data_IF_198968242900
#
_entry.id   IF_198968242900
#
_cell.length_a   1.000
_cell.length_b   1.000
_cell.length_c   1.000
_cell.angle_alpha   90.00
_cell.angle_beta   90.00
_cell.angle_gamma   90.00
#
_symmetry.space_group_name_H-M   'P 1'
#
loop_
_entity.id
_entity.type
_entity.pdbx_description
1 polymer ?
#
# COMPACT_ATOMS: atom_id res chain seq x y z
N UNK A 1 33.42 2.68 4.33
CA UNK A 1 33.65 1.21 5.02
C UNK A 1 32.33 0.53 4.06
N UNK A 2 32.33 -0.30 2.98
CA UNK A 2 31.46 -1.07 2.07
C UNK A 2 29.74 -0.85 2.37
N UNK A 3 29.22 -0.66 1.30
CA UNK A 3 27.92 -1.07 1.20
C UNK A 3 27.31 -1.16 -0.07
N UNK A 4 27.84 -2.79 -0.29
CA UNK A 4 27.32 -3.88 -1.36
C UNK A 4 26.32 -3.98 -1.33
N UNK A 5 24.88 -3.44 -2.02
CA UNK A 5 23.51 -3.77 -2.18
C UNK A 5 23.64 -5.09 -2.27
N UNK A 6 22.82 -5.71 -1.66
CA UNK A 6 22.82 -7.34 -1.77
C UNK A 6 21.39 -7.08 -2.80
N UNK A 7 22.73 -8.31 -4.28
CA UNK A 7 21.77 -8.16 -4.95
C UNK A 7 20.59 -9.49 -4.76
N UNK A 8 19.53 -8.80 -4.77
CA UNK A 8 18.30 -9.82 -4.18
C UNK A 8 17.71 -10.36 -5.61
N UNK A 9 18.43 -10.55 -6.06
CA UNK A 9 18.47 -12.01 -7.22
C UNK A 9 18.23 -13.24 -6.74
N UNK A 10 16.75 -12.74 -6.31
CA UNK A 10 15.89 -14.35 -6.13
C UNK A 10 15.57 -15.06 -7.08
N UNK A 11 16.19 -16.58 -7.34
CA UNK A 11 16.11 -17.63 -8.22
C UNK A 11 14.41 -18.35 -8.50
N UNK A 12 14.11 -17.10 -9.90
CA UNK A 12 12.72 -17.39 -9.39
C UNK A 12 12.03 -18.84 -10.16
N UNK A 13 12.94 -19.75 -10.32
CA UNK A 13 12.75 -20.93 -10.44
C UNK A 13 12.41 -21.80 -8.98
N UNK A 14 13.53 -21.68 -7.90
CA UNK A 14 12.73 -22.50 -6.30
C UNK A 14 11.47 -21.92 -6.17
N UNK A 15 11.11 -20.71 -6.96
CA UNK A 15 9.53 -20.55 -6.01
C UNK A 15 7.92 -21.44 -6.64
N UNK A 16 8.13 -22.47 -7.50
CA UNK A 16 7.34 -22.81 -8.49
C UNK A 16 7.53 -24.25 -8.13
N UNK A 17 6.33 -25.38 -8.18
CA UNK A 17 5.87 -26.47 -8.53
C UNK A 17 6.62 -27.07 -9.53
N UNK A 18 7.42 -28.17 -9.66
CA UNK A 18 7.73 -28.21 -10.79
C UNK A 18 6.85 -29.22 -11.55
N UNK A 19 7.20 -29.24 -13.13
CA UNK A 19 6.23 -29.70 -14.22
C UNK A 19 6.10 -31.20 -14.13
N UNK A 20 5.29 -32.07 -14.67
CA UNK A 20 5.54 -32.61 -14.50
C UNK A 20 5.88 -33.72 -15.59
N UNK A 21 7.01 -34.74 -15.61
CA UNK A 21 7.83 -34.94 -16.49
C UNK A 21 6.47 -35.31 -18.18
N UNK A 22 7.37 -34.90 -19.74
CA UNK A 22 6.75 -35.39 -20.90
C UNK A 22 7.41 -36.52 -21.32
N UNK A 23 6.03 -37.23 -21.41
CA UNK A 23 6.08 -39.07 -22.31
C UNK A 23 6.59 -38.37 -23.74
N UNK A 24 7.46 -39.17 -24.29
CA UNK A 24 8.15 -39.24 -24.91
C UNK A 24 7.69 -39.94 -26.05
N UNK A 25 6.93 -39.69 -27.58
CA UNK A 25 6.93 -40.44 -28.89
C UNK A 25 7.61 -40.04 -29.99
N UNK A 26 8.65 -40.65 -30.71
CA UNK A 26 9.38 -40.65 -31.74
C UNK A 26 8.58 -40.19 -33.01
N UNK A 27 8.95 -39.95 -34.02
CA UNK A 27 8.29 -40.29 -35.36
C UNK A 27 7.89 -39.27 -36.23
N UNK A 28 9.03 -39.63 -37.34
CA UNK A 28 9.20 -39.01 -38.82
C UNK A 28 9.44 -37.76 -39.11
N UNK A 29 10.76 -37.62 -39.84
CA UNK A 29 11.43 -36.67 -40.39
C UNK A 29 10.51 -36.24 -41.88
N UNK A 30 9.83 -34.96 -42.05
CA UNK A 30 9.23 -34.18 -42.98
C UNK A 30 9.96 -32.61 -42.72
N UNK A 31 10.86 -32.08 -43.59
CA UNK A 31 11.12 -31.14 -43.71
C UNK A 31 10.21 -30.23 -44.27
N UNK A 32 9.59 -29.64 -43.52
CA UNK A 32 8.62 -28.35 -43.23
C UNK A 32 9.89 -27.43 -42.20
N UNK A 33 9.74 -26.35 -43.54
CA UNK A 33 10.67 -25.36 -42.36
C UNK A 33 9.95 -25.04 -41.29
N UNK A 34 10.04 -25.36 -39.63
CA UNK A 34 9.15 -24.88 -38.95
C UNK A 34 9.31 -23.81 -38.83
N UNK A 35 8.41 -22.95 -39.07
CA UNK A 35 8.55 -21.57 -38.51
C UNK A 35 8.99 -21.13 -37.13
N UNK A 36 10.10 -20.63 -37.29
CA UNK A 36 10.27 -20.58 -35.30
C UNK A 36 9.24 -19.70 -34.88
N UNK A 37 8.59 -20.50 -33.79
CA UNK A 37 7.39 -19.76 -32.98
C UNK A 37 8.08 -18.26 -32.50
N UNK A 38 9.01 -18.26 -32.53
CA UNK A 38 9.93 -17.10 -31.36
C UNK A 38 10.03 -15.92 -32.91
N UNK A 39 10.23 -15.60 -33.65
CA UNK A 39 10.33 -15.37 -34.82
C UNK A 39 9.16 -14.00 -34.25
N UNK A 40 9.64 -12.71 -34.33
CA UNK A 40 8.48 -11.47 -34.23
C UNK A 40 8.07 -11.41 -35.96
N UNK A 41 6.89 -10.98 -35.91
CA UNK A 41 6.37 -9.96 -36.76
C UNK A 41 6.22 -8.93 -37.44
N UNK A 42 6.73 -8.15 -36.23
CA UNK A 42 7.00 -6.74 -36.54
C UNK A 42 8.48 -6.31 -37.10
N UNK A 43 8.63 -5.66 -37.51
CA UNK A 43 10.03 -4.66 -38.12
C UNK A 43 10.38 -3.76 -37.49
N UNK A 44 9.56 -3.10 -37.11
CA UNK A 44 9.83 -1.44 -36.42
C UNK A 44 9.26 -1.67 -34.78
N UNK A 45 9.88 -0.98 -33.79
CA UNK A 45 8.99 -0.93 -32.65
C UNK A 45 7.73 0.08 -32.65
N UNK A 46 6.61 -0.50 -31.75
CA UNK A 46 5.33 0.19 -31.80
C UNK A 46 5.98 1.91 -31.45
N UNK A 47 5.14 2.77 -32.20
CA UNK A 47 5.18 4.15 -31.61
C UNK A 47 4.70 4.44 -30.30
N UNK A 48 3.87 3.38 -29.34
CA UNK A 48 3.51 3.46 -27.98
C UNK A 48 4.35 3.22 -27.24
N UNK A 49 5.78 2.49 -27.82
CA UNK A 49 6.95 2.39 -26.39
C UNK A 49 7.76 3.56 -26.33
N UNK A 50 8.00 3.56 -25.38
CA UNK A 50 9.09 4.58 -24.41
C UNK A 50 10.09 4.07 -24.81
N UNK A 51 10.97 5.22 -25.33
CA UNK A 51 12.70 4.49 -24.75
C UNK A 51 13.51 5.63 -23.89
N UNK A 52 13.86 4.81 -22.72
CA UNK A 52 14.73 5.67 -21.94
C UNK A 52 15.95 5.27 -22.05
N UNK A 53 17.25 6.09 -21.51
CA UNK A 53 18.55 5.66 -21.17
C UNK A 53 18.98 6.02 -19.73
N UNK A 54 19.18 4.35 -19.13
CA UNK A 54 19.75 4.76 -17.52
C UNK A 54 20.92 5.30 -17.01
N UNK A 55 20.74 6.60 -16.79
CA UNK A 55 22.07 7.28 -16.56
C UNK A 55 23.04 6.13 -15.21
N UNK A 56 22.17 4.93 -14.75
CA UNK A 56 22.65 3.97 -13.62
C UNK A 56 23.80 3.33 -14.41
N UNK A 57 22.86 2.38 -15.30
CA UNK A 57 23.40 1.06 -15.42
C UNK A 57 23.90 1.31 -17.11
N UNK A 58 23.69 2.58 -17.83
CA UNK A 58 23.91 2.56 -19.26
C UNK A 58 22.79 2.50 -20.24
N UNK A 59 21.52 1.27 -19.30
CA UNK A 59 21.09 0.28 -20.49
C UNK A 59 19.72 1.28 -20.93
N UNK A 60 19.22 0.58 -22.22
CA UNK A 60 18.45 1.27 -23.02
C UNK A 60 17.35 0.52 -22.37
N UNK A 61 15.92 1.17 -22.22
CA UNK A 61 14.71 0.80 -21.37
C UNK A 61 13.87 1.41 -22.07
N UNK A 62 13.16 0.32 -22.94
CA UNK A 62 11.88 0.58 -23.42
C UNK A 62 10.49 -0.19 -22.47
N UNK A 63 9.87 0.96 -22.32
CA UNK A 63 8.70 0.41 -21.79
C UNK A 63 7.74 0.85 -22.53
N UNK A 64 6.52 -0.53 -22.33
CA UNK A 64 5.38 -1.26 -22.94
C UNK A 64 4.62 -0.58 -21.85
N UNK A 65 3.82 0.02 -22.43
CA UNK A 65 2.43 0.59 -21.12
C UNK A 65 1.19 -0.44 -21.65
N UNK A 66 0.74 -1.19 -20.79
CA UNK A 66 -0.56 -1.82 -20.59
C UNK A 66 -1.77 -1.54 -20.37
N UNK A 67 -2.82 -1.98 -20.75
CA UNK A 67 -4.17 -2.04 -20.72
C UNK A 67 -4.42 -3.10 -20.50
N UNK A 68 -4.16 -3.49 -18.75
CA UNK A 68 -4.32 -4.87 -17.95
C UNK A 68 -5.38 -5.97 -18.10
N UNK A 69 -6.22 -5.40 -19.06
CA UNK A 69 -7.34 -6.44 -20.07
C UNK A 69 -7.78 -6.13 -21.50
N UNK A 70 -6.83 -5.93 -21.92
CA UNK A 70 -6.76 -5.63 -23.36
C UNK A 70 -5.47 -6.66 -24.07
N UNK A 71 -6.63 -7.21 -25.22
CA UNK A 71 -5.94 -8.37 -25.78
C UNK A 71 -4.76 -7.92 -26.94
N UNK A 72 -4.57 -6.23 -27.30
CA UNK A 72 -3.87 -6.01 -28.29
C UNK A 72 -2.46 -5.60 -27.29
N UNK A 73 -3.09 -4.89 -25.89
CA UNK A 73 -1.44 -5.09 -24.96
C UNK A 73 -0.60 -6.37 -24.81
N UNK A 74 -1.60 -7.75 -24.48
CA UNK A 74 -0.94 -8.50 -24.88
C UNK A 74 0.20 -9.30 -25.73
N UNK A 75 -0.79 -9.21 -26.77
CA UNK A 75 0.22 -9.28 -28.37
C UNK A 75 1.27 -7.97 -28.74
N UNK A 76 1.34 -6.87 -28.32
CA UNK A 76 2.22 -5.64 -28.27
C UNK A 76 3.25 -5.81 -27.55
N UNK A 77 3.04 -6.82 -26.22
CA UNK A 77 4.20 -6.66 -25.51
C UNK A 77 4.76 -8.27 -25.80
N UNK A 78 4.31 -9.29 -26.24
CA UNK A 78 5.31 -10.60 -26.77
C UNK A 78 5.96 -10.11 -28.51
N UNK A 79 5.14 -9.41 -29.10
CA UNK A 79 6.23 -8.88 -30.44
C UNK A 79 7.13 -8.21 -29.89
N UNK A 80 6.94 -7.27 -28.75
CA UNK A 80 7.91 -6.55 -28.24
C UNK A 80 9.30 -7.16 -27.88
N UNK A 81 8.82 -8.16 -26.96
CA UNK A 81 9.93 -8.56 -26.05
C UNK A 81 10.88 -9.72 -27.20
N UNK A 82 9.69 -10.46 -28.17
CA UNK A 82 10.67 -11.45 -29.33
C UNK A 82 11.15 -10.27 -30.23
N UNK A 83 11.33 -8.99 -30.72
CA UNK A 83 11.63 -8.42 -31.36
C UNK A 83 12.72 -8.01 -30.70
N UNK A 84 12.73 -7.33 -29.32
CA UNK A 84 14.25 -6.70 -28.90
C UNK A 84 15.54 -8.05 -28.07
N UNK A 85 15.14 -9.00 -28.26
CA UNK A 85 15.33 -10.30 -27.36
C UNK A 85 16.57 -9.48 -26.24
N UNK A 86 15.43 -8.82 -24.87
CA UNK A 86 16.13 -8.15 -24.19
C UNK A 86 16.96 -9.20 -23.10
N UNK A 87 17.90 -8.44 -22.20
CA UNK A 87 18.98 -9.32 -21.16
C UNK A 87 17.94 -9.19 -19.54
N UNK A 88 16.92 -8.52 -19.82
CA UNK A 88 15.91 -8.48 -18.94
C UNK A 88 14.52 -7.88 -19.19
N UNK A 89 13.62 -8.70 -18.31
CA UNK A 89 12.14 -8.35 -18.78
C UNK A 89 11.65 -7.68 -17.30
N UNK A 90 11.51 -6.05 -17.14
CA UNK A 90 10.91 -5.42 -15.69
C UNK A 90 9.23 -5.86 -16.09
N UNK A 91 8.63 -5.78 -14.52
CA UNK A 91 7.07 -6.25 -14.45
C UNK A 91 6.99 -5.28 -13.17
N UNK A 92 5.63 -4.66 -13.54
CA UNK A 92 4.99 -3.94 -12.72
C UNK A 92 4.42 -4.87 -11.80
N UNK A 93 5.01 -5.70 -10.82
CA UNK A 93 4.74 -6.31 -10.07
C UNK A 93 5.38 -6.57 -8.80
N UNK A 94 4.86 -6.64 -7.81
CA UNK A 94 6.12 -6.64 -6.14
C UNK A 94 6.12 -8.46 -6.12
N UNK A 95 6.72 -8.71 -5.07
CA UNK A 95 6.63 -10.18 -5.40
C UNK A 95 6.15 -11.42 -4.45
N UNK A 96 5.55 -10.03 -3.34
CA UNK A 96 3.93 -11.01 -2.60
C UNK A 96 2.85 -11.14 -3.68
N UNK A 97 2.93 -10.72 -4.87
CA UNK A 97 2.28 -11.08 -5.73
C UNK A 97 2.57 -11.67 -7.19
N UNK A 98 3.77 -12.35 -7.10
CA UNK A 98 4.68 -13.17 -7.78
C UNK A 98 3.91 -14.37 -8.59
N UNK A 99 2.71 -14.85 -7.48
CA UNK A 99 2.00 -16.07 -8.03
C UNK A 99 1.12 -16.05 -8.95
N UNK A 100 0.50 -14.66 -9.42
CA UNK A 100 0.19 -14.06 -10.70
C UNK A 100 0.19 -14.52 -11.91
N UNK A 101 1.95 -14.95 -11.31
CA UNK A 101 2.87 -15.00 -13.44
C UNK A 101 2.00 -16.85 -13.44
N UNK A 102 1.48 -17.61 -12.12
CA UNK A 102 0.81 -18.80 -12.66
C UNK A 102 -0.17 -19.37 -12.73
N UNK A 103 -0.77 -18.73 -11.64
CA UNK A 103 -2.16 -18.79 -11.69
C UNK A 103 -2.95 -19.18 -12.99
N UNK A 104 -3.34 -20.03 -13.54
CA UNK A 104 -3.88 -20.47 -14.14
C UNK A 104 -5.17 -19.43 -14.84
N UNK A 105 -5.69 -19.33 -16.08
CA UNK A 105 -6.63 -18.76 -16.57
C UNK A 105 -7.95 -19.54 -15.37
N UNK A 106 -8.20 -20.83 -15.26
CA UNK A 106 -9.20 -21.28 -15.07
C UNK A 106 -9.43 -20.82 -12.96
N UNK A 107 -8.66 -20.41 -12.81
CA UNK A 107 -8.60 -20.28 -11.23
C UNK A 107 -9.30 -18.95 -10.84
N UNK A 108 -9.35 -18.03 -12.09
CA UNK A 108 -10.49 -16.77 -11.78
C UNK A 108 -12.23 -17.52 -11.76
N UNK A 109 -12.41 -18.13 -11.35
CA UNK A 109 -13.92 -18.88 -12.08
C UNK A 109 -14.30 -19.15 -10.41
N UNK A 110 -12.97 -18.85 -9.23
CA UNK A 110 -13.94 -18.58 -7.89
C UNK A 110 -14.59 -17.58 -8.07
N UNK A 111 -16.56 -17.73 -6.96
CA UNK A 111 -17.17 -16.88 -7.10
C UNK A 111 -17.24 -16.12 -5.93
N UNK A 112 -17.57 -14.68 -6.29
CA UNK A 112 -17.67 -13.45 -5.36
C UNK A 112 -16.68 -14.01 -4.05
N UNK A 113 -16.24 -12.71 -3.73
CA UNK A 113 -15.45 -12.57 -2.73
C UNK A 113 -16.15 -12.96 -1.04
N UNK A 114 -16.05 -14.03 -0.49
CA UNK A 114 -16.44 -14.73 0.48
C UNK A 114 -16.32 -13.71 1.50
N UNK A 115 -17.14 -13.59 2.59
CA UNK A 115 -17.20 -12.21 3.48
C UNK A 115 -15.99 -12.74 4.36
N UNK A 116 -15.60 -14.21 4.86
CA UNK A 116 -14.45 -14.85 4.87
C UNK A 116 -12.97 -14.08 4.23
N UNK A 117 -12.88 -13.96 3.02
CA UNK A 117 -11.60 -13.81 1.88
C UNK A 117 -11.66 -12.26 2.58
N UNK A 118 -12.75 -11.72 1.86
CA UNK A 118 -12.57 -10.07 2.40
C UNK A 118 -11.76 -9.89 3.81
N UNK A 119 -12.32 -10.11 4.87
CA UNK A 119 -12.08 -10.39 5.98
C UNK A 119 -10.59 -10.56 6.10
N UNK A 120 -10.24 -11.53 5.50
CA UNK A 120 -8.96 -11.99 5.76
C UNK A 120 -7.57 -10.99 5.40
N UNK A 121 -8.16 -10.57 3.87
CA UNK A 121 -7.68 -9.24 3.37
C UNK A 121 -7.60 -8.27 4.16
N UNK A 122 -8.56 -7.49 4.77
CA UNK A 122 -8.67 -6.75 6.02
C UNK A 122 -7.65 -6.86 6.55
N UNK A 123 -7.46 -7.89 7.47
CA UNK A 123 -6.82 -8.44 8.30
C UNK A 123 -5.06 -8.23 7.92
N UNK A 124 -4.88 -8.56 6.52
CA UNK A 124 -3.35 -8.74 5.91
C UNK A 124 -3.13 -7.57 5.68
N UNK A 125 -4.10 -6.83 5.51
CA UNK A 125 -3.32 -5.71 3.95
C UNK A 125 -4.33 -4.76 4.56
N UNK A 126 -5.25 -4.24 5.28
CA UNK A 126 -6.02 -3.30 5.72
C UNK A 126 -7.38 -3.13 4.49
N UNK A 127 -8.34 -2.30 5.37
CA UNK A 127 -9.81 -2.06 5.03
C UNK A 127 -9.54 -1.90 3.17
N UNK A 128 -8.37 -0.87 2.95
CA UNK A 128 -8.42 -0.63 1.65
C UNK A 128 -8.08 -1.54 0.80
N UNK A 129 -7.33 -2.50 0.90
CA UNK A 129 -7.34 -3.77 0.26
C UNK A 129 -8.56 -4.81 0.10
N UNK A 130 -9.39 -4.91 0.84
CA UNK A 130 -10.89 -5.59 0.95
C UNK A 130 -11.58 -4.45 -0.27
N UNK A 131 -11.63 -2.93 0.04
CA UNK A 131 -12.25 -2.37 -1.38
C UNK A 131 -11.30 -2.77 -2.60
N UNK A 132 -10.54 -2.42 -3.02
CA UNK A 132 -9.45 -2.81 -3.64
C UNK A 132 -10.11 -3.86 -5.00
N UNK A 133 -10.56 -4.79 -3.69
CA UNK A 133 -10.67 -6.38 -4.25
C UNK A 133 -12.37 -6.53 -4.41
N UNK A 134 -12.85 -5.93 -3.92
CA UNK A 134 -14.41 -5.97 -4.30
C UNK A 134 -15.09 -5.14 -5.80
N UNK A 135 -13.79 -4.38 -5.49
CA UNK A 135 -14.03 -2.94 -7.02
C UNK A 135 -13.44 -4.06 -7.87
N UNK A 136 -12.58 -4.83 -8.08
CA UNK A 136 -11.69 -5.91 -8.85
C UNK A 136 -13.28 -6.95 -9.23
N UNK A 137 -13.64 -7.71 -8.09
CA UNK A 137 -14.72 -8.60 -8.18
C UNK A 137 -15.80 -8.08 -9.14
N UNK A 138 -16.32 -7.06 -9.08
CA UNK A 138 -17.35 -6.02 -9.66
C UNK A 138 -16.93 -6.10 -11.37
N UNK A 139 -16.26 -5.95 -12.10
CA UNK A 139 -15.46 -6.14 -13.14
C UNK A 139 -15.24 -7.49 -13.82
N UNK A 140 -14.85 -8.22 -12.86
CA UNK A 140 -14.61 -9.47 -13.39
C UNK A 140 -14.99 -10.58 -14.39
N UNK A 141 -16.70 -10.52 -14.19
CA UNK A 141 -17.10 -11.53 -14.58
C UNK A 141 -17.57 -10.60 -16.54
N UNK A 142 -17.27 -9.21 -16.64
CA UNK A 142 -17.26 -8.16 -17.64
C UNK A 142 -16.26 -8.48 -18.42
N UNK A 143 -14.91 -8.82 -18.07
CA UNK A 143 -13.27 -8.61 -19.00
C UNK A 143 -13.46 -9.61 -19.48
N UNK A 144 -13.14 -10.08 -20.53
CA UNK A 144 -12.64 -11.00 -22.06
C UNK A 144 -11.47 -11.48 -21.33
N UNK A 145 -10.70 -11.02 -20.45
CA UNK A 145 -9.06 -11.12 -20.41
C UNK A 145 -9.08 -10.72 -18.72
N UNK A 146 -8.13 -12.04 -18.07
CA UNK A 146 -8.10 -12.76 -16.82
C UNK A 146 -6.83 -11.11 -16.41
N UNK A 147 -6.76 -10.00 -15.64
CA UNK A 147 -5.61 -9.10 -15.27
C UNK A 147 -4.80 -10.01 -14.97
N UNK A 148 -3.80 -8.85 -15.22
CA UNK A 148 -2.11 -9.80 -15.35
C UNK A 148 -1.73 -10.50 -16.66
N UNK A 149 -2.58 -10.67 -17.88
CA UNK A 149 -2.27 -11.46 -19.02
C UNK A 149 -0.84 -10.92 -19.41
N UNK A 150 -1.07 -9.67 -19.58
CA UNK A 150 0.76 -8.92 -20.23
C UNK A 150 1.72 -9.24 -19.33
N UNK A 151 1.58 -9.65 -18.25
CA UNK A 151 2.66 -9.86 -17.12
C UNK A 151 2.86 -11.17 -17.14
N UNK A 152 1.85 -12.49 -17.61
CA UNK A 152 2.42 -13.69 -17.75
C UNK A 152 2.87 -14.24 -19.13
N UNK A 153 2.38 -13.51 -19.99
CA UNK A 153 3.20 -13.62 -21.07
C UNK A 153 4.44 -12.96 -21.18
N UNK A 154 4.74 -11.61 -20.92
CA UNK A 154 6.20 -11.34 -20.37
C UNK A 154 6.99 -12.08 -20.00
N UNK A 155 6.45 -12.84 -18.83
CA UNK A 155 7.12 -13.67 -17.88
C UNK A 155 7.48 -14.52 -18.81
N UNK A 156 6.55 -15.44 -19.71
CA UNK A 156 7.08 -16.78 -20.74
C UNK A 156 7.86 -16.55 -21.63
N UNK A 157 7.43 -14.88 -22.46
CA UNK A 157 8.18 -15.07 -23.67
C UNK A 157 10.40 -14.70 -23.00
N UNK A 158 10.69 -13.50 -21.96
CA UNK A 158 11.10 -13.84 -21.28
C UNK A 158 12.20 -15.41 -20.95
N UNK A 159 11.12 -16.23 -20.28
CA UNK A 159 11.98 -17.51 -20.07
C UNK A 159 12.00 -18.37 -21.07
N UNK A 160 12.18 -17.52 -22.45
CA UNK A 160 12.33 -18.22 -23.86
C UNK A 160 13.64 -17.65 -24.31
N UNK A 161 14.07 -16.57 -23.80
CA UNK A 161 15.17 -16.12 -24.17
C UNK A 161 16.43 -16.35 -23.34
N UNK A 162 17.68 -17.22 -23.79
CA UNK A 162 18.77 -17.57 -22.91
C UNK A 162 19.04 -16.23 -22.42
N UNK A 163 19.51 -16.26 -21.14
CA UNK A 163 20.27 -15.40 -19.98
C UNK A 163 19.68 -13.92 -19.84
N UNK A 164 18.15 -14.20 -20.58
CA UNK A 164 17.41 -12.90 -19.99
C UNK A 164 16.83 -13.44 -18.71
N UNK A 165 16.99 -12.11 -17.58
CA UNK A 165 16.30 -12.05 -16.32
C UNK A 165 15.45 -11.61 -16.39
N UNK A 166 14.33 -12.07 -14.84
CA UNK A 166 13.20 -10.59 -14.99
C UNK A 166 13.57 -9.76 -13.16
N UNK A 167 12.96 -8.71 -13.26
CA UNK A 167 13.18 -7.79 -12.09
C UNK A 167 11.51 -7.75 -11.92
N UNK A 168 11.01 -8.04 -10.89
CA UNK A 168 9.90 -7.62 -10.33
C UNK A 168 10.50 -6.27 -9.01
N UNK A 169 9.68 -5.41 -10.13
CA UNK A 169 10.05 -4.13 -9.80
C UNK A 169 8.95 -3.22 -9.00
N UNK A 170 7.84 -3.34 -8.65
CA UNK A 170 6.85 -2.78 -8.03
C UNK A 170 7.18 -3.11 -6.25
N UNK A 171 6.78 -1.97 -6.22
CA UNK A 171 6.35 -1.69 -4.15
C UNK A 171 5.24 -2.69 -3.68
N UNK A 172 6.09 -2.97 -2.52
CA UNK A 172 4.93 -4.24 -1.86
C UNK A 172 3.22 -3.53 -1.74
N UNK A 173 2.93 -4.06 -2.23
CA UNK A 173 1.35 -3.47 -2.38
C UNK A 173 0.74 -3.25 -0.84
N UNK A 174 0.98 -4.18 -0.12
CA UNK A 174 0.30 -4.09 1.56
C UNK A 174 1.53 -2.65 1.89
N UNK A 175 2.37 -2.11 1.74
CA UNK A 175 3.16 -0.49 2.17
C UNK A 175 2.21 0.67 1.05
N UNK A 176 1.64 0.26 -0.21
CA UNK A 176 1.18 0.93 -0.86
C UNK A 176 -0.40 1.46 -0.24
N UNK A 177 -1.23 0.42 -0.09
CA UNK A 177 -2.40 0.49 0.62
C UNK A 177 -2.78 0.98 2.15
N UNK A 178 -1.70 0.62 2.75
CA UNK A 178 -1.05 1.20 4.32
C UNK A 178 -0.91 2.64 3.89
N UNK A 179 -0.02 2.83 2.87
CA UNK A 179 0.26 4.39 3.05
C UNK A 179 -0.92 5.25 2.67
N UNK A 180 -1.58 4.97 1.71
CA UNK A 180 -3.36 5.32 0.65
C UNK A 180 -4.04 5.16 2.35
N UNK A 181 -4.49 4.26 2.92
CA UNK A 181 -4.81 4.60 4.13
C UNK A 181 -4.87 5.63 5.13
N UNK A 182 -3.55 5.28 5.45
CA UNK A 182 -2.61 6.28 6.41
C UNK A 182 -2.79 7.83 5.98
N UNK A 183 -2.55 8.41 4.57
CA UNK A 183 -2.68 9.49 4.25
C UNK A 183 -4.16 9.77 4.55
N UNK A 184 -5.46 9.42 4.38
CA UNK A 184 -6.70 9.91 4.58
C UNK A 184 -6.68 10.97 6.19
N UNK A 185 -7.44 11.85 5.63
CA UNK A 185 -7.99 12.37 7.04
C UNK A 185 -9.03 11.31 7.94
N UNK A 186 -9.86 11.67 9.20
CA UNK A 186 -10.87 10.88 9.37
C UNK A 186 -12.05 10.95 8.50
N UNK A 187 -12.48 12.19 8.44
CA UNK A 187 -13.69 12.44 7.83
C UNK A 187 -13.63 12.19 5.94
N UNK A 188 -12.77 11.93 5.57
CA UNK A 188 -12.10 10.96 4.24
C UNK A 188 -12.30 9.81 4.56
N UNK A 189 -11.52 8.76 5.48
CA UNK A 189 -12.45 7.94 5.62
C UNK A 189 -13.50 7.97 5.52
N UNK A 190 -14.41 8.44 6.75
CA UNK A 190 -15.60 8.06 6.44
C UNK A 190 -16.59 8.05 5.74
N UNK A 191 -16.63 9.15 4.64
CA UNK A 191 -16.75 9.73 3.62
C UNK A 191 -16.61 8.36 2.28
N UNK A 192 -15.31 8.15 2.43
CA UNK A 192 -14.88 6.85 1.30
C UNK A 192 -15.26 5.74 1.83
N UNK A 193 -15.48 5.31 3.12
CA UNK A 193 -16.32 3.90 3.46
C UNK A 193 -18.23 4.05 3.01
N UNK A 194 -18.85 5.29 3.38
CA UNK A 194 -20.15 5.61 2.95
C UNK A 194 -20.11 5.74 1.55
N UNK A 195 -19.54 6.12 0.58
CA UNK A 195 -19.02 6.16 -1.18
C UNK A 195 -19.13 4.87 -1.48
N UNK A 196 -18.37 3.90 -0.74
CA UNK A 196 -18.03 2.57 -1.18
C UNK A 196 -19.48 1.69 -0.78
N UNK A 197 -19.97 1.86 0.62
CA UNK A 197 -21.29 0.90 0.61
C UNK A 197 -22.59 1.73 0.18
N UNK A 198 -22.29 2.73 0.13
CA UNK A 198 -23.45 2.85 -1.21
C UNK A 198 -23.10 2.69 -2.63
N UNK A 199 -21.96 2.78 -3.16
CA UNK A 199 -21.95 2.46 -4.56
C UNK A 199 -22.18 0.84 -5.12
N UNK A 200 -21.70 0.16 -4.01
CA UNK A 200 -21.83 -1.39 -3.73
C UNK A 200 -23.11 -1.95 -3.97
N UNK A 201 -24.37 -1.32 -4.01
CA UNK A 201 -25.72 -0.91 -4.65
C UNK A 201 -25.84 -0.72 -6.08
N UNK A 202 -25.15 -0.45 -6.58
CA UNK A 202 -24.96 0.21 -8.13
C UNK A 202 -24.28 -1.04 -8.95
N UNK A 203 -25.00 -1.77 -9.92
CA UNK A 203 -24.23 -2.08 -10.68
C UNK A 203 -23.78 -1.66 -11.75
N UNK A 204 -22.30 -1.96 -11.97
CA UNK A 204 -21.49 -1.63 -13.19
C UNK A 204 -22.23 -2.30 -14.40
N UNK A 205 -22.48 -1.23 -15.86
CA UNK A 205 -23.31 -2.02 -16.86
C UNK A 205 -22.49 -1.79 -17.63
N UNK A 206 -22.56 -2.73 -18.72
CA UNK A 206 -21.59 -2.97 -19.96
C UNK A 206 -20.99 -1.72 -20.71
N UNK A 207 -21.86 -0.30 -20.54
CA UNK A 207 -21.89 0.46 -21.52
C UNK A 207 -20.93 1.89 -20.46
N UNK A 208 -20.91 1.63 -19.66
CA UNK A 208 -19.47 2.18 -18.80
C UNK A 208 -18.09 1.22 -18.81
N UNK A 209 -18.17 0.33 -19.22
CA UNK A 209 -16.71 -0.44 -19.53
C UNK A 209 -16.55 -0.27 -21.10
N UNK A 210 -17.43 -0.13 -21.86
CA UNK A 210 -17.22 -0.22 -23.41
C UNK A 210 -16.66 1.63 -23.81
N UNK A 211 -17.18 2.61 -22.82
CA UNK A 211 -16.43 4.14 -22.84
C UNK A 211 -14.95 3.94 -21.97
N UNK A 212 -14.89 2.63 -21.60
CA UNK A 212 -13.16 2.63 -20.77
C UNK A 212 -12.52 1.46 -21.41
N UNK A 213 -12.74 0.73 -22.59
CA UNK A 213 -12.25 0.19 -23.31
C UNK A 213 -10.72 0.52 -23.79
N UNK A 214 -10.69 1.62 -24.14
CA UNK A 214 -9.06 2.67 -24.61
C UNK A 214 -8.72 3.26 -23.82
N UNK A 215 -8.60 2.63 -22.32
CA UNK A 215 -7.78 3.21 -21.34
C UNK A 215 -7.97 2.49 -20.08
N UNK A 216 -6.74 2.58 -19.73
CA UNK A 216 -6.58 1.30 -18.04
C UNK A 216 -7.39 1.75 -17.12
N UNK A 217 -8.46 0.78 -17.19
CA UNK A 217 -10.34 0.76 -16.30
C UNK A 217 -9.63 1.54 -15.11
N UNK A 218 -9.15 0.39 -14.65
CA UNK A 218 -8.57 0.51 -12.77
C UNK A 218 -7.98 1.96 -13.28
N UNK A 219 -6.71 2.37 -13.64
CA UNK A 219 -5.96 4.03 -13.92
C UNK A 219 -7.66 4.71 -13.87
N UNK A 220 -8.61 4.75 -14.56
CA UNK A 220 -9.22 5.58 -15.13
C UNK A 220 -9.96 5.46 -13.71
N UNK A 221 -10.94 4.94 -13.07
CA UNK A 221 -11.61 4.67 -11.80
C UNK A 221 -10.79 5.27 -10.31
N UNK A 222 -9.65 5.25 -10.33
CA UNK A 222 -8.72 5.68 -9.79
C UNK A 222 -8.66 7.02 -9.71
N UNK A 223 -8.34 7.40 -11.08
CA UNK A 223 -8.26 8.43 -11.65
C UNK A 223 -9.77 10.07 -10.80
N UNK A 224 -10.77 9.45 -11.17
CA UNK A 224 -12.26 9.79 -10.54
C UNK A 224 -12.03 9.69 -9.54
N UNK A 225 -11.57 8.50 -8.31
CA UNK A 225 -11.92 7.86 -7.24
C UNK A 225 -10.76 9.48 -6.52
N UNK A 226 -9.42 9.86 -7.44
CA UNK A 226 -8.65 10.90 -6.83
C UNK A 226 -9.04 11.78 -6.74
N UNK A 227 -10.33 12.51 -7.81
CA UNK A 227 -10.89 14.09 -7.64
C UNK A 227 -11.54 13.95 -6.67
N UNK A 228 -12.70 12.86 -5.91
CA UNK A 228 -13.02 13.37 -4.87
C UNK A 228 -12.27 13.18 -3.57
N UNK A 229 -11.25 11.97 -3.93
CA UNK A 229 -10.29 11.98 -2.83
C UNK A 229 -8.58 12.39 -2.94
N UNK A 230 -8.28 13.53 -3.34
CA UNK A 230 -7.02 14.34 -3.42
C UNK A 230 -5.50 13.14 -2.70
N UNK A 231 -5.81 12.78 -1.99
CA UNK A 231 -4.86 12.11 -0.71
C UNK A 231 -4.61 10.84 -1.21
N UNK A 232 -5.50 10.10 -1.88
CA UNK A 232 -4.99 8.73 -2.38
C UNK A 232 -4.21 8.44 -3.47
N UNK A 233 -4.53 9.82 -4.08
CA UNK A 233 -3.39 9.71 -5.44
C UNK A 233 -2.16 10.02 -4.99
N UNK A 234 -1.89 10.48 -4.27
CA UNK A 234 -0.08 10.28 -3.58
C UNK A 234 0.50 8.99 -3.34
N UNK A 235 0.01 8.21 -2.82
CA UNK A 235 1.27 7.13 -2.08
C UNK A 235 0.49 6.20 -3.20
N UNK A 236 -0.92 6.07 -4.15
CA UNK A 236 -1.31 5.15 -4.86
C UNK A 236 -0.42 5.41 -6.30
N UNK A 237 -0.37 6.28 -6.80
CA UNK A 237 0.37 6.86 -8.05
C UNK A 237 1.52 7.66 -8.11
N UNK A 238 1.73 8.71 -7.46
CA UNK A 238 2.96 9.61 -7.55
C UNK A 238 4.20 8.74 -6.77
N UNK A 239 3.96 8.17 -5.10
CA UNK A 239 5.01 7.53 -5.05
C UNK A 239 5.07 6.11 -5.35
N UNK A 240 4.27 5.64 -6.26
CA UNK A 240 4.54 4.03 -6.86
C UNK A 240 5.26 5.07 -8.22
N UNK A 241 4.68 5.85 -9.12
CA UNK A 241 6.01 6.08 -9.85
C UNK A 241 7.02 6.35 -9.72
N UNK A 242 7.43 7.02 -8.53
CA UNK A 242 8.92 7.20 -8.08
C UNK A 242 9.75 6.24 -7.97
N UNK A 243 8.60 4.99 -7.01
CA UNK A 243 9.34 3.40 -6.60
C UNK A 243 9.44 2.80 -8.12
N UNK A 244 9.02 3.13 -9.38
CA UNK A 244 8.81 2.01 -10.42
C UNK A 244 10.08 2.64 -11.07
N UNK A 245 10.29 4.04 -11.10
CA UNK A 245 11.26 4.87 -11.66
C UNK A 245 12.58 4.67 -11.29
N UNK A 246 12.99 4.86 -10.16
CA UNK A 246 13.61 4.36 -9.15
C UNK A 246 14.39 2.76 -9.41
N UNK A 247 13.72 1.84 -9.42
CA UNK A 247 13.59 0.51 -9.54
C UNK A 247 14.28 0.12 -11.33
N UNK A 248 13.46 0.71 -11.70
CA UNK A 248 13.85 0.23 -13.43
C UNK A 248 15.31 1.21 -13.63
N UNK A 249 15.45 2.09 -13.57
CA UNK A 249 16.73 2.81 -13.33
C UNK A 249 17.78 1.90 -13.51
N UNK A 250 17.78 0.86 -12.51
CA UNK A 250 18.86 0.19 -11.57
C UNK A 250 18.78 -1.06 -12.22
N UNK A 251 17.93 -1.23 -13.49
CA UNK A 251 18.17 -2.58 -13.77
C UNK A 251 19.14 -3.26 -14.31
N UNK A 252 19.19 -4.68 -14.31
CA UNK A 252 20.60 -5.20 -14.62
C UNK A 252 20.39 -5.44 -16.38
N UNK A 253 21.55 -5.51 -17.05
CA UNK A 253 21.47 -5.91 -18.74
C UNK A 253 21.42 -4.59 -19.54
N UNK A 254 22.07 -4.23 -20.41
CA UNK A 254 21.96 -3.35 -21.63
C UNK A 254 20.60 -3.20 -22.09
N UNK A 255 20.00 -4.05 -22.60
CA UNK A 255 18.72 -3.95 -22.73
C UNK A 255 17.98 -4.06 -22.05
N UNK A 256 16.32 -3.48 -21.63
CA UNK A 256 15.22 -3.87 -20.51
C UNK A 256 14.11 -3.59 -21.16
N UNK A 257 13.20 -4.56 -21.08
CA UNK A 257 12.18 -4.22 -21.40
C UNK A 257 11.12 -4.38 -20.64
N UNK A 258 10.56 -3.16 -20.72
CA UNK A 258 9.86 -2.95 -19.09
C UNK A 258 7.69 -3.19 -19.18
N UNK A 259 7.16 -3.91 -18.87
CA UNK A 259 5.74 -3.69 -19.15
C UNK A 259 5.59 -3.66 -17.91
N UNK A 260 4.80 -2.33 -17.90
CA UNK A 260 4.00 -1.40 -16.75
C UNK A 260 2.57 -0.71 -17.21
N UNK A 261 1.71 -0.47 -16.43
CA UNK A 261 0.08 -0.39 -16.12
C UNK A 261 0.35 0.84 -17.08
N UNK A 262 -0.15 1.74 -17.98
CA UNK A 262 -0.46 2.40 -19.09
C UNK A 262 -0.48 3.58 -18.31
N UNK A 263 -0.49 3.75 -17.15
CA UNK A 263 -1.14 4.96 -16.23
C UNK A 263 0.14 5.63 -15.58
N UNK A 264 1.09 4.64 -15.55
CA UNK A 264 2.33 4.97 -14.91
C UNK A 264 3.62 5.32 -15.95
N UNK A 265 3.39 5.07 -16.81
CA UNK A 265 4.34 5.38 -18.00
C UNK A 265 5.01 6.77 -18.17
N UNK A 266 4.00 7.71 -18.18
CA UNK A 266 4.19 9.19 -17.57
C UNK A 266 4.76 9.38 -16.63
N UNK A 267 4.45 9.24 -15.17
CA UNK A 267 5.15 9.22 -14.19
C UNK A 267 6.76 9.13 -13.90
N UNK A 268 6.46 7.59 -14.29
CA UNK A 268 7.94 7.15 -14.98
C UNK A 268 8.95 8.32 -15.92
N UNK A 269 8.69 8.60 -16.10
CA UNK A 269 9.24 9.84 -17.52
C UNK A 269 9.34 10.68 -16.85
N UNK A 270 8.61 11.20 -15.70
CA UNK A 270 8.75 12.77 -14.83
C UNK A 270 9.90 12.15 -13.70
N UNK A 271 9.74 11.40 -13.37
CA UNK A 271 10.76 10.48 -12.36
C UNK A 271 12.12 10.30 -12.54
N UNK A 272 12.20 10.17 -14.57
CA UNK A 272 13.58 9.32 -14.90
C UNK A 272 14.84 10.10 -14.41
N UNK A 273 14.82 11.05 -14.02
CA UNK A 273 16.27 11.74 -13.80
C UNK A 273 16.39 12.33 -12.06
N UNK A 274 15.09 12.45 -11.46
CA UNK A 274 15.14 12.25 -10.34
C UNK A 274 15.69 11.85 -9.75
N UNK A 275 16.20 12.51 -8.19
CA UNK A 275 16.98 11.36 -7.31
C UNK A 275 15.57 11.14 -5.83
N UNK A 276 15.79 9.80 -6.11
CA UNK A 276 14.16 8.92 -5.47
C UNK A 276 14.94 8.09 -3.75
N UNK A 277 14.32 8.56 -2.95
CA UNK A 277 14.83 7.94 -1.83
C UNK A 277 13.65 6.74 -1.53
N UNK A 278 14.22 5.23 -1.86
CA UNK A 278 13.20 4.28 -1.86
C UNK A 278 12.86 3.85 -0.37
N UNK A 279 13.85 4.07 0.86
CA UNK A 279 13.65 4.13 1.86
C UNK A 279 12.48 5.07 2.47
N UNK A 280 12.45 5.97 2.17
CA UNK A 280 11.21 6.79 2.64
C UNK A 280 9.74 6.41 1.92
N UNK A 281 9.82 5.78 0.71
CA UNK A 281 8.65 5.32 -0.38
C UNK A 281 8.14 3.89 0.55
N UNK A 282 9.26 3.17 1.14
CA UNK A 282 8.70 1.42 1.74
C UNK A 282 8.65 1.65 3.38
N UNK A 283 9.10 2.67 3.98
CA UNK A 283 8.33 2.69 5.08
C UNK A 283 7.04 2.95 5.28
N UNK A 284 5.98 3.02 7.03
CA UNK A 284 4.83 3.57 6.69
C UNK A 284 4.99 4.38 7.85
N UNK A 285 4.30 5.39 7.29
CA UNK A 285 4.73 6.50 8.14
C UNK A 285 3.71 6.17 9.73
N UNK A 286 4.20 7.01 10.94
CA UNK A 286 3.36 6.51 12.00
C UNK A 286 1.85 7.06 11.63
N UNK A 287 0.58 6.14 12.32
CA UNK A 287 -0.98 7.34 12.08
C UNK A 287 -0.60 8.04 13.36
N UNK A 288 -0.92 9.33 13.09
CA UNK A 288 -1.45 10.59 13.62
C UNK A 288 -2.41 10.49 15.03
N UNK A 289 -3.21 9.18 14.80
CA UNK A 289 -4.53 8.71 16.16
C UNK A 289 -3.25 8.90 16.86
N UNK A 290 -1.98 7.76 17.21
CA UNK A 290 -1.51 7.29 18.24
C UNK A 290 -0.95 8.50 18.62
N UNK A 291 -0.55 9.79 18.44
CA UNK A 291 0.19 10.80 18.98
C UNK A 291 -1.10 11.18 19.24
N UNK A 292 -2.29 11.60 18.97
CA UNK A 292 -3.59 12.52 19.22
C UNK A 292 -3.67 11.69 20.70
N UNK A 293 -3.87 10.34 20.44
CA UNK A 293 -4.02 9.61 21.82
C UNK A 293 -3.08 9.72 23.24
N UNK A 294 -1.85 9.65 22.46
CA UNK A 294 -1.08 10.05 23.79
C UNK A 294 -0.90 11.57 23.96
N UNK A 295 -1.04 12.50 23.12
CA UNK A 295 -1.45 13.62 24.20
C UNK A 295 -2.96 13.88 24.66
N UNK A 296 -4.13 13.10 24.36
CA UNK A 296 -5.44 12.88 25.46
C UNK A 296 -4.89 11.90 26.75
N UNK A 297 -4.23 11.21 26.30
CA UNK A 297 -4.10 10.64 27.64
C UNK A 297 -2.92 10.99 28.91
N UNK A 298 -2.10 11.86 28.39
CA UNK A 298 -1.21 12.52 29.05
C UNK A 298 -1.87 14.02 29.37
N UNK A 299 -3.17 14.46 28.69
CA UNK A 299 -3.68 15.32 29.10
C UNK A 299 -4.63 15.39 30.02
N UNK A 300 -5.41 14.11 30.14
CA UNK A 300 -6.38 13.47 31.11
C UNK A 300 -5.40 12.83 32.48
N UNK A 301 -4.04 12.63 32.24
CA UNK A 301 -3.27 12.41 33.20
C UNK A 301 -3.21 13.82 34.12
N UNK A 302 -2.13 14.55 33.17
CA UNK A 302 -2.69 15.79 33.91
C UNK A 302 -3.27 16.57 34.40
N UNK A 303 -4.97 16.26 33.94
CA UNK A 303 -5.79 16.71 34.96
C UNK A 303 -6.35 16.49 35.88
N UNK A 304 -6.43 14.75 36.07
CA UNK A 304 -6.45 14.18 36.93
C UNK A 304 -5.44 14.70 37.82
N UNK A 305 -4.18 14.43 37.93
CA UNK A 305 -3.07 15.05 38.44
C UNK A 305 -3.24 16.47 39.85
N UNK A 306 -3.57 17.18 38.31
CA UNK A 306 -4.07 18.59 39.37
C UNK A 306 -5.42 18.70 40.10
N UNK A 307 -5.84 17.99 39.58
CA UNK A 307 -7.19 17.92 40.29
C UNK A 307 -7.55 17.46 41.71
N UNK A 308 -6.74 16.48 42.02
CA UNK A 308 -6.39 15.65 42.62
C UNK A 308 -5.53 16.73 44.61
N UNK A 309 -4.17 17.51 43.46
CA UNK A 309 -3.06 18.34 44.44
C UNK A 309 -4.75 19.23 44.20
N UNK A 310 -5.14 19.96 44.05
CA UNK A 310 -6.31 21.20 44.02
C UNK A 310 -7.23 20.70 45.55
N UNK A 311 -8.00 19.35 45.15
CA UNK A 311 -8.74 18.61 46.24
C UNK A 311 -7.81 18.69 47.77
N UNK A 312 -6.49 18.16 47.40
CA UNK A 312 -5.77 18.23 48.95
C UNK A 312 -6.05 19.58 49.32
N UNK A 313 -5.19 20.73 48.55
CA UNK A 313 -5.68 21.99 48.82
C UNK A 313 -6.76 22.70 49.44
N UNK A 314 -7.80 22.12 48.92
CA UNK A 314 -8.96 22.58 49.13
C UNK A 314 -9.40 21.81 50.71
N UNK A 315 -9.16 20.80 51.16
CA UNK A 315 -8.90 20.12 52.42
C UNK A 315 -8.17 20.06 53.27
N UNK A 316 -7.20 20.86 53.11
CA UNK A 316 -5.98 21.34 53.97
C UNK A 316 -6.47 22.83 54.68
N UNK A 317 -6.82 23.19 53.63
CA UNK A 317 -7.44 24.81 53.73
C UNK A 317 -8.75 24.73 54.60
N UNK A 318 -9.73 23.97 54.65
CA UNK A 318 -10.57 23.83 55.21
C UNK A 318 -10.37 23.67 56.56
N UNK A 319 -9.30 22.15 56.58
CA UNK A 319 -9.30 21.78 58.21
C UNK A 319 -7.99 23.23 59.07
N UNK A 320 -7.62 24.23 58.69
CA UNK A 320 -6.69 25.55 58.74
C UNK A 320 -7.51 26.03 59.03
N UNK A 321 -8.77 26.74 58.26
CA UNK A 321 -9.64 27.12 58.91
C UNK A 321 -10.66 26.98 59.98
N UNK A 322 -10.83 25.44 59.78
CA UNK A 322 -11.66 24.87 61.12
C UNK A 322 -10.79 24.83 62.44
N UNK A 323 -9.57 24.40 62.70
CA UNK A 323 -8.45 24.73 63.63
C UNK A 323 -8.33 26.40 63.91
N UNK A 324 -8.67 27.35 63.32
CA UNK A 324 -8.28 28.43 63.74
C UNK A 324 -10.03 28.93 64.03
N UNK A 325 -11.17 28.50 63.59
CA UNK A 325 -12.03 29.19 64.11
C UNK A 325 -12.51 28.38 65.16
N UNK A 326 -11.85 27.01 65.47
CA UNK A 326 -11.94 26.55 67.42
C UNK A 326 -11.14 27.10 67.93
N UNK A 327 -9.68 27.55 67.62
CA UNK A 327 -8.91 28.41 68.29
C UNK A 327 -9.28 29.93 69.02
N UNK A 328 -10.14 30.43 67.88
CA UNK A 328 -10.78 31.67 67.98
C UNK A 328 -12.09 31.62 68.98
N UNK A 329 -12.48 30.27 68.69
CA UNK A 329 -14.04 30.08 69.85
C UNK A 329 -13.38 30.00 71.13
N UNK A 330 -12.81 29.04 71.92
CA UNK A 330 -12.15 28.81 72.47
C UNK A 330 -11.44 30.00 73.59
N UNK A 331 -10.53 31.31 72.80
CA UNK A 331 -10.21 32.77 73.40
C UNK A 331 -11.36 33.26 73.94
N UNK A 332 -12.78 33.30 73.36
CA UNK A 332 -13.90 34.14 73.88
C UNK A 332 -14.76 33.23 74.70
N UNK A 333 -14.53 31.72 74.89
CA UNK A 333 -15.24 31.31 76.09
C UNK A 333 -14.44 31.21 77.56
N UNK A 334 -13.49 31.23 77.49
CA UNK A 334 -12.66 31.13 78.82
C UNK A 334 -13.23 32.03 79.82
N UNK A 335 -13.68 32.55 80.70
CA UNK A 335 -13.61 33.59 81.71
C UNK A 335 -12.30 33.66 81.99
N UNK A 336 -11.89 35.05 82.25
CA UNK A 336 -10.59 34.90 83.02
C UNK A 336 -10.76 34.98 84.51
N UNK A 337 -10.13 33.42 85.31
CA UNK A 337 -10.13 33.26 86.03
C UNK A 337 -8.97 34.15 87.20
N UNK A 338 -9.66 35.35 87.68
CA UNK A 338 -8.46 36.04 88.49
C UNK A 338 -8.15 35.10 89.61
N UNK A 339 -6.98 35.77 89.77
CA UNK A 339 -6.54 35.41 91.46
C UNK A 339 -7.18 35.20 92.31
N UNK A 340 -8.32 36.36 92.76
CA UNK A 340 -9.06 36.55 93.91
C UNK A 340 -10.42 35.77 93.89
N UNK A 341 -10.19 34.98 92.73
CA UNK A 341 -11.72 33.88 92.97
C UNK A 341 -11.41 32.26 93.18
N UNK A 342 -10.26 32.01 93.51
CA UNK A 342 -9.21 31.04 94.35
C UNK A 342 -9.23 31.07 95.74
N UNK A 343 -9.68 32.07 96.19
CA UNK A 343 -9.30 32.22 97.71
C UNK A 343 -10.95 32.18 98.68
N UNK A 344 -11.89 31.69 97.85
CA UNK A 344 -13.46 31.33 98.12
C UNK A 344 -13.89 30.09 98.28
N UNK A 345 -13.11 28.90 98.48
CA UNK A 345 -13.15 27.59 98.41
C UNK A 345 -12.84 27.38 99.63
N UNK A 346 -14.01 27.04 100.97
CA UNK A 346 -13.97 26.28 102.20
C UNK A 346 -13.30 24.77 101.77
N UNK A 347 -12.66 24.99 102.72
CA UNK A 347 -10.93 23.81 103.50
C UNK A 347 -11.93 22.45 103.53
N UNK A 348 -12.76 22.07 102.81
CA UNK A 348 -13.05 20.49 103.16
C UNK A 348 -11.60 20.01 103.84
N UNK A 349 -11.25 19.29 105.05
CA UNK A 349 -10.47 18.45 105.71
C UNK A 349 -11.83 17.41 105.80
N UNK A 350 -11.16 16.57 105.11
CA UNK A 350 -12.21 14.86 104.79
C UNK A 350 -12.89 15.02 103.98
#
# INVERSE_FOLDING_TARGET
>A
MDSSGENDGVDIDAALPGEPDGDSLEGSEGSLEQENPFKPTITELPPTVTILKSVVTGANVYIVGTAHVSRASVDEVKEVIRFLQPNNVFLELCHSRISLLTTSESHFDTPTLSLMQALQGVKKDGIFSAMLSYLYSGVKDKLKIVPGAEFRVAFREARNIPGCTITLGDRPIGITLKRTWGNLGLLEKLKLIYTFLKESRLDITEQDIENMKDTDLITSMLKELSKEFPNISRPLIYERDEYLSYTLRHCPGPTVVAVVGLGHVNGIKNCWESEINLKKLTEIPPEGWFTFKRIILTSLSLFIGFSSVFMYWVWFASIFFLQRSVHGINSDILPNITHKDIERLPSIGL
#
